data_IF_311303521645
#
_entry.id   IF_311303521645
#
_cell.length_a   1.000
_cell.length_b   1.000
_cell.length_c   1.000
_cell.angle_alpha   90.00
_cell.angle_beta   90.00
_cell.angle_gamma   90.00
#
_symmetry.space_group_name_H-M   'P 1'
#
loop_
_entity.id
_entity.type
_entity.pdbx_description
1 polymer ?
#
# COMPACT_ATOMS: atom_id res chain seq x y z
N UNK A 1 -4.83 16.77 -9.50
CA UNK A 1 -3.43 17.00 -8.78
C UNK A 1 -4.11 17.50 -6.71
N UNK A 2 -2.97 16.93 -5.83
CA UNK A 2 -2.99 17.94 -4.58
C UNK A 2 -1.49 18.35 -4.39
N UNK A 3 -1.91 19.97 -4.03
CA UNK A 3 -0.76 20.52 -4.23
C UNK A 3 -0.04 20.55 -2.82
N UNK A 4 -0.06 19.46 -1.71
CA UNK A 4 0.80 19.66 -0.67
C UNK A 4 1.29 17.77 -0.51
N UNK A 5 2.23 17.62 0.47
CA UNK A 5 2.30 16.07 0.99
C UNK A 5 0.83 15.47 1.02
N UNK A 6 0.78 14.33 0.94
CA UNK A 6 -0.22 13.17 1.06
C UNK A 6 0.04 11.96 1.28
N UNK A 7 -0.89 10.90 1.60
CA UNK A 7 -0.62 9.87 1.98
C UNK A 7 0.25 8.76 1.43
N UNK A 8 0.39 9.23 -0.43
CA UNK A 8 1.55 8.78 -1.38
C UNK A 8 2.35 9.53 -0.83
N UNK A 9 2.39 10.47 -0.74
CA UNK A 9 3.98 11.05 -0.57
C UNK A 9 4.72 10.62 0.44
N UNK A 10 4.16 10.04 1.47
CA UNK A 10 4.63 9.34 2.57
C UNK A 10 5.34 8.22 2.31
N UNK A 11 4.28 7.16 1.47
CA UNK A 11 4.09 5.70 1.61
C UNK A 11 5.16 5.76 0.05
N UNK A 12 5.50 7.02 -0.67
CA UNK A 12 6.81 6.90 -1.50
C UNK A 12 7.67 7.45 -0.81
N UNK A 13 8.49 8.34 -0.12
CA UNK A 13 8.94 8.45 0.87
C UNK A 13 9.78 7.11 1.81
N UNK A 14 8.99 6.31 1.95
CA UNK A 14 9.14 5.14 2.31
C UNK A 14 9.77 4.18 1.76
N UNK A 15 9.29 4.04 0.26
CA UNK A 15 9.39 3.30 -0.66
C UNK A 15 10.75 3.39 -1.79
N UNK A 16 11.10 4.95 -1.57
CA UNK A 16 12.12 4.99 -2.27
C UNK A 16 13.61 5.14 -1.42
N UNK A 17 13.18 6.11 0.18
CA UNK A 17 13.84 6.07 0.74
C UNK A 17 14.30 7.93 1.23
N UNK A 18 13.91 8.37 -0.29
CA UNK A 18 13.81 9.89 -0.56
C UNK A 18 12.93 10.38 0.61
N UNK A 19 13.68 11.40 1.56
CA UNK A 19 12.64 12.31 2.40
C UNK A 19 11.40 13.40 1.85
N UNK A 20 10.26 13.31 1.14
CA UNK A 20 9.97 13.98 0.07
C UNK A 20 9.59 15.25 1.25
N UNK A 21 8.75 15.03 1.99
CA UNK A 21 8.48 16.59 3.14
C UNK A 21 9.73 17.59 3.80
N UNK A 22 10.70 16.74 4.11
CA UNK A 22 11.93 17.38 4.46
C UNK A 22 12.49 18.37 3.68
N UNK A 23 12.63 17.54 2.02
CA UNK A 23 13.49 18.40 1.15
C UNK A 23 12.56 19.41 0.55
N UNK A 24 11.03 19.00 0.66
CA UNK A 24 9.91 20.16 -0.18
C UNK A 24 9.92 21.41 1.43
N UNK A 25 10.05 20.99 2.45
CA UNK A 25 10.40 22.08 4.04
C UNK A 25 11.02 22.94 3.06
N UNK A 26 12.70 22.86 2.89
CA UNK A 26 13.58 23.10 2.53
C UNK A 26 13.53 24.13 1.16
N UNK A 27 13.08 23.66 -0.08
CA UNK A 27 12.44 24.10 -1.21
C UNK A 27 11.73 25.31 -0.84
N UNK A 28 10.66 25.20 0.30
CA UNK A 28 9.91 26.41 0.18
C UNK A 28 10.46 27.82 1.25
N UNK A 29 11.85 27.57 1.92
CA UNK A 29 12.43 28.74 2.15
C UNK A 29 13.74 29.37 0.85
N UNK A 30 13.45 28.80 -0.38
CA UNK A 30 14.31 29.24 -1.16
C UNK A 30 15.59 28.43 -1.88
N UNK A 31 15.40 27.17 -1.29
CA UNK A 31 16.66 26.00 -2.00
C UNK A 31 16.27 25.36 -3.14
N UNK A 32 17.13 25.07 -4.04
CA UNK A 32 16.94 24.29 -4.80
C UNK A 32 16.87 22.95 -5.03
N UNK A 33 16.93 21.52 -5.56
CA UNK A 33 17.48 20.16 -5.64
C UNK A 33 18.64 20.15 -5.38
N UNK A 34 19.45 20.58 -6.54
CA UNK A 34 20.99 20.41 -6.64
C UNK A 34 21.63 21.68 -5.02
N UNK A 35 21.51 22.03 -4.46
CA UNK A 35 21.76 22.42 -3.36
C UNK A 35 21.67 21.29 -2.13
N UNK A 36 20.57 20.71 -2.30
CA UNK A 36 19.85 19.31 -1.09
C UNK A 36 20.99 18.38 -0.95
N UNK A 37 21.39 18.04 -0.08
CA UNK A 37 21.96 16.34 -0.31
C UNK A 37 21.20 15.25 -0.04
N UNK A 38 21.30 13.84 -0.35
CA UNK A 38 20.42 12.85 -0.52
C UNK A 38 21.29 12.50 0.70
N UNK A 39 20.51 12.48 2.00
CA UNK A 39 20.46 11.85 3.11
C UNK A 39 20.63 10.06 3.16
N UNK A 40 20.33 9.67 2.62
CA UNK A 40 20.69 7.87 2.66
C UNK A 40 22.03 7.31 2.26
N UNK A 41 22.24 8.04 0.81
CA UNK A 41 23.29 7.64 0.30
C UNK A 41 24.70 8.72 1.07
N UNK A 42 24.57 8.97 2.08
CA UNK A 42 25.31 9.90 2.97
C UNK A 42 26.01 11.47 2.53
N UNK A 43 24.90 12.14 1.99
CA UNK A 43 25.48 13.35 1.39
C UNK A 43 26.30 13.14 -0.14
N UNK A 44 26.77 12.02 -0.52
CA UNK A 44 27.33 12.25 -1.62
C UNK A 44 26.63 12.22 -2.70
N UNK A 45 25.53 12.47 -3.03
CA UNK A 45 24.79 13.25 -4.62
C UNK A 45 23.58 13.62 -4.03
N UNK A 46 23.17 14.97 -4.88
CA UNK A 46 22.32 15.35 -4.74
C UNK A 46 20.56 15.21 -4.29
N UNK A 47 20.37 15.88 -4.18
CA UNK A 47 18.27 15.46 -4.23
C UNK A 47 17.94 15.59 -5.57
N UNK A 48 18.70 16.45 -6.08
CA UNK A 48 18.12 16.79 -8.03
C UNK A 48 18.28 15.22 -8.79
N UNK A 49 17.98 14.26 -8.44
CA UNK A 49 17.55 13.27 -9.24
C UNK A 49 16.20 11.87 -8.88
N UNK A 50 16.27 11.03 -9.99
CA UNK A 50 14.81 10.39 -9.38
C UNK A 50 15.59 8.72 -9.10
N UNK A 51 14.83 8.75 -7.92
CA UNK A 51 15.19 7.45 -7.24
C UNK A 51 15.04 6.22 -7.57
N UNK A 52 16.24 5.32 -8.17
CA UNK A 52 16.17 4.10 -9.01
C UNK A 52 15.64 2.71 -7.87
N UNK A 53 15.09 1.94 -8.02
CA UNK A 53 14.78 1.05 -6.49
C UNK A 53 15.22 -0.74 -7.57
N UNK A 54 15.52 -1.22 -6.71
CA UNK A 54 15.53 -2.70 -7.21
C UNK A 54 15.11 -4.20 -6.78
N UNK A 55 14.03 -3.72 -5.95
CA UNK A 55 12.61 -3.99 -5.25
C UNK A 55 11.88 -3.79 -5.55
N UNK A 56 10.19 -4.74 -5.46
CA UNK A 56 8.88 -4.35 -5.27
C UNK A 56 8.66 -4.03 -3.74
N UNK A 57 7.99 -2.99 -3.74
CA UNK A 57 6.69 -2.01 -2.85
C UNK A 57 5.80 -2.59 -3.20
N UNK A 58 4.87 -3.42 -1.69
CA UNK A 58 3.29 -3.57 -1.65
C UNK A 58 2.87 -2.64 -0.88
N UNK A 59 1.47 -1.89 -0.98
CA UNK A 59 0.62 -0.98 0.35
C UNK A 59 -0.66 -1.84 -0.11
N UNK A 60 -1.24 -2.87 0.54
CA UNK A 60 -2.60 -3.15 1.06
C UNK A 60 -3.14 -2.16 2.11
N UNK A 61 -4.54 -1.89 2.18
CA UNK A 61 -5.48 -1.06 3.10
C UNK A 61 -5.76 -1.87 4.06
N UNK A 62 -6.02 -1.74 4.93
CA UNK A 62 -6.69 -2.20 6.66
C UNK A 62 -8.02 -2.03 6.30
N UNK A 63 -8.98 -2.75 6.53
CA UNK A 63 -10.38 -2.08 7.13
C UNK A 63 -11.05 -2.34 8.21
N UNK A 64 -12.06 -1.85 8.82
CA UNK A 64 -12.43 -2.72 9.89
C UNK A 64 -13.91 -2.67 9.92
N UNK A 65 -14.48 -3.25 9.24
CA UNK A 65 -16.29 -3.28 8.72
C UNK A 65 -16.54 -4.23 9.85
N UNK A 66 -16.12 -5.00 10.31
CA UNK A 66 -16.63 -5.13 11.11
C UNK A 66 -17.43 -4.95 13.01
N UNK A 67 -16.75 -3.55 12.96
CA UNK A 67 -17.09 -2.57 13.91
C UNK A 67 -18.51 -1.81 13.34
N UNK A 68 -18.98 -1.97 11.86
CA UNK A 68 -19.70 -1.40 11.42
C UNK A 68 -20.90 -1.96 10.79
N UNK A 69 -21.80 -2.85 11.34
CA UNK A 69 -21.88 -3.78 10.67
C UNK A 69 -23.30 -3.48 9.32
N UNK A 70 -23.83 -2.27 9.72
CA UNK A 70 -24.80 -1.44 9.18
C UNK A 70 -24.38 -1.14 7.46
N UNK A 71 -22.82 -1.00 7.92
CA UNK A 71 -22.41 -0.05 6.54
C UNK A 71 -22.10 -1.08 5.36
N UNK A 72 -22.13 -0.48 4.26
CA UNK A 72 -22.04 -0.96 2.86
C UNK A 72 -20.74 -1.01 2.86
N UNK A 73 -19.99 -2.31 2.58
CA UNK A 73 -18.51 -3.10 3.13
C UNK A 73 -17.94 -2.82 1.62
N UNK A 74 -18.72 -2.16 0.49
CA UNK A 74 -17.84 -2.63 -0.93
C UNK A 74 -17.24 -1.56 -0.95
N UNK A 75 -16.05 -1.74 -1.81
CA UNK A 75 -15.20 -0.35 -2.37
C UNK A 75 -15.86 0.50 -2.96
N UNK A 76 -15.61 1.73 -3.09
CA UNK A 76 -15.46 2.76 -3.81
C UNK A 76 -14.92 3.65 -4.21
N UNK A 77 -15.12 4.53 -5.11
CA UNK A 77 -14.02 5.70 -5.16
C UNK A 77 -13.78 6.84 -3.52
N UNK A 78 -14.76 6.60 -2.58
CA UNK A 78 -14.83 7.55 -1.15
C UNK A 78 -13.70 6.09 -0.43
N UNK A 79 -13.00 6.46 0.44
CA UNK A 79 -11.66 5.88 1.50
C UNK A 79 -12.88 5.30 2.41
N UNK A 80 -12.90 4.29 2.49
CA UNK A 80 -13.22 3.46 3.69
C UNK A 80 -12.00 2.91 4.57
N UNK A 81 -10.54 2.51 4.07
CA UNK A 81 -9.96 1.64 4.88
C UNK A 81 -9.80 2.88 6.28
N UNK A 82 -9.31 2.01 7.40
CA UNK A 82 -8.85 2.85 8.51
C UNK A 82 -7.05 3.20 8.67
N UNK A 83 -6.62 2.03 7.60
CA UNK A 83 -5.19 1.83 7.94
C UNK A 83 -4.58 1.55 6.78
N UNK A 84 -3.24 0.95 6.26
CA UNK A 84 -2.32 0.21 5.24
C UNK A 84 -1.04 -0.23 5.74
N UNK A 85 -0.72 -1.68 5.34
CA UNK A 85 0.43 -1.74 5.38
C UNK A 85 0.96 -1.88 4.47
N UNK A 86 2.83 -1.58 4.40
CA UNK A 86 3.47 -1.60 3.66
C UNK A 86 4.47 -2.74 3.56
N UNK A 87 4.86 -3.81 2.46
CA UNK A 87 5.92 -4.27 2.31
C UNK A 87 6.73 -4.23 1.74
N UNK A 88 8.03 -4.56 1.54
CA UNK A 88 9.09 -4.85 0.39
C UNK A 88 9.56 -5.68 -0.54
N UNK A 89 9.75 -6.56 -0.68
CA UNK A 89 10.30 -7.64 -1.79
C UNK A 89 11.42 -7.70 -2.82
N UNK A 90 12.15 -8.50 -3.00
CA UNK A 90 13.04 -8.67 -4.55
C UNK A 90 11.91 -8.80 -5.58
N UNK A 91 11.12 -10.02 -5.62
CA UNK A 91 9.61 -9.80 -6.63
C UNK A 91 8.60 -9.72 -5.56
N UNK A 92 7.36 -9.58 -6.91
CA UNK A 92 6.34 -9.21 -6.50
C UNK A 92 5.39 -10.04 -5.73
N UNK A 93 5.51 -11.30 -6.12
CA UNK A 93 5.12 -11.99 -5.04
C UNK A 93 5.84 -12.55 -3.34
N UNK A 94 6.92 -11.94 -3.42
CA UNK A 94 7.66 -11.84 -2.23
C UNK A 94 6.60 -10.52 -1.83
N UNK A 95 6.77 -9.59 -2.11
CA UNK A 95 6.14 -8.49 -1.43
C UNK A 95 4.56 -8.39 -1.20
N UNK A 96 4.29 -8.90 -1.86
CA UNK A 96 2.73 -8.86 -1.89
C UNK A 96 2.57 -10.07 -0.68
N UNK A 97 3.09 -11.19 -0.41
CA UNK A 97 2.77 -12.07 0.82
C UNK A 97 3.08 -11.82 2.11
N UNK A 98 4.47 -10.90 2.23
CA UNK A 98 4.94 -10.02 2.96
C UNK A 98 3.96 -9.01 3.60
N UNK A 99 3.36 -8.55 2.62
CA UNK A 99 2.39 -7.59 2.93
C UNK A 99 1.09 -8.05 3.56
N UNK A 100 0.23 -9.52 2.84
CA UNK A 100 -0.51 -10.30 3.77
C UNK A 100 -0.67 -10.64 5.28
N UNK A 101 0.68 -10.81 5.36
CA UNK A 101 0.69 -11.77 6.38
C UNK A 101 1.48 -10.46 7.13
N UNK A 102 1.91 -9.51 7.15
CA UNK A 102 1.78 -7.62 8.08
C UNK A 102 0.29 -7.24 7.93
N UNK A 103 -0.35 -7.64 7.75
CA UNK A 103 -1.94 -6.73 7.77
C UNK A 103 -2.87 -6.84 8.68
N UNK A 104 -2.41 -7.36 9.72
CA UNK A 104 -2.72 -8.08 11.46
C UNK A 104 -4.15 -8.45 10.93
N UNK A 105 -4.50 -9.20 10.29
CA UNK A 105 -6.19 -9.72 9.77
C UNK A 105 -6.06 -11.46 10.56
N UNK A 106 -4.69 -11.80 10.81
CA UNK A 106 -4.88 -13.41 11.51
C UNK A 106 -4.44 -14.12 10.02
N UNK A 107 -4.21 -13.56 8.72
CA UNK A 107 -3.78 -14.16 7.44
C UNK A 107 -1.77 -14.55 7.80
N UNK A 108 -1.96 -15.29 7.14
CA UNK A 108 -0.49 -16.05 6.33
C UNK A 108 -0.13 -16.16 5.26
N UNK A 109 -0.86 -15.33 4.58
CA UNK A 109 -1.00 -15.11 2.94
C UNK A 109 -1.89 -15.15 2.11
N UNK A 110 -2.67 -16.10 1.53
CA UNK A 110 -3.53 -16.63 0.72
C UNK A 110 -4.75 -17.61 1.53
N UNK A 111 -4.84 -17.35 2.23
CA UNK A 111 -5.56 -18.31 3.32
C UNK A 111 -7.32 -18.49 2.84
N UNK A 112 -7.56 -19.43 2.45
CA UNK A 112 -9.03 -19.48 1.94
C UNK A 112 -9.94 -19.13 2.19
N UNK A 113 -10.99 -18.61 1.83
CA UNK A 113 -12.13 -18.40 2.48
C UNK A 113 -13.44 -18.77 1.94
N UNK A 114 -13.53 -19.76 1.11
CA UNK A 114 -14.24 -20.52 0.46
C UNK A 114 -13.77 -22.12 0.63
N UNK A 115 -14.46 -23.12 1.09
CA UNK A 115 -14.42 -24.21 1.20
C UNK A 115 -14.52 -24.95 -0.14
N UNK A 116 -13.44 -25.74 -1.14
CA UNK A 116 -13.77 -26.66 -1.88
C UNK A 116 -14.89 -27.19 -2.58
N UNK A 117 -15.79 -27.96 -1.35
CA UNK A 117 -16.81 -28.81 -1.27
C UNK A 117 -17.88 -27.85 -0.94
N UNK A 118 -17.96 -26.67 -0.87
CA UNK A 118 -19.24 -25.81 -0.83
C UNK A 118 -19.74 -25.56 -2.41
N UNK A 119 -20.89 -25.93 -2.69
CA UNK A 119 -21.29 -25.79 -4.46
C UNK A 119 -21.88 -24.63 -4.30
N UNK A 120 -21.84 -23.33 -3.38
CA UNK A 120 -22.09 -22.16 -3.73
C UNK A 120 -20.59 -21.15 -3.56
N UNK A 121 -20.06 -22.23 -3.41
CA UNK A 121 -18.23 -21.65 -3.51
C UNK A 121 -18.27 -20.22 -4.96
N UNK A 122 -18.31 -21.21 -5.84
CA UNK A 122 -18.14 -20.00 -7.14
C UNK A 122 -18.82 -19.05 -7.18
N UNK A 123 -20.52 -19.30 -7.17
CA UNK A 123 -21.19 -17.89 -7.05
C UNK A 123 -20.76 -16.85 -5.77
N UNK A 124 -20.51 -17.39 -4.69
CA UNK A 124 -19.50 -16.36 -3.70
C UNK A 124 -18.06 -15.79 -3.92
N UNK A 125 -17.34 -16.60 -5.00
CA UNK A 125 -15.70 -16.26 -5.13
C UNK A 125 -16.90 -14.78 -6.50
N UNK A 126 -17.42 -15.14 -7.18
CA UNK A 126 -17.74 -14.90 -8.59
C UNK A 126 -18.35 -13.12 -8.06
N UNK A 127 -19.31 -12.82 -6.83
CA UNK A 127 -19.69 -11.68 -6.08
C UNK A 127 -18.77 -11.09 -5.63
N UNK A 128 -17.33 -11.50 -5.09
CA UNK A 128 -16.30 -10.99 -4.49
C UNK A 128 -15.29 -10.41 -5.51
N UNK A 129 -14.84 -11.35 -6.73
CA UNK A 129 -14.30 -10.67 -7.56
C UNK A 129 -15.49 -9.78 -8.26
N UNK A 130 -16.13 -9.92 -8.62
CA UNK A 130 -17.03 -8.41 -9.42
C UNK A 130 -17.29 -7.55 -8.31
N UNK A 131 -17.67 -7.24 -7.72
CA UNK A 131 -18.51 -6.41 -6.49
C UNK A 131 -16.98 -5.70 -5.41
N UNK A 132 -16.01 -5.62 -5.39
CA UNK A 132 -14.82 -5.86 -4.78
C UNK A 132 -15.34 -5.61 -3.08
N UNK A 133 -14.71 -6.42 -2.58
CA UNK A 133 -14.57 -5.88 -0.71
C UNK A 133 -13.77 -5.60 -0.24
N UNK A 134 -12.96 -5.60 1.11
CA UNK A 134 -12.11 -5.80 1.39
C UNK A 134 -11.37 -7.38 1.78
N UNK A 135 -11.81 -8.64 1.36
CA UNK A 135 -11.41 -9.66 1.31
C UNK A 135 -10.81 -9.85 -0.32
N UNK A 136 -11.38 -9.83 -1.06
CA UNK A 136 -10.96 -10.00 -2.81
C UNK A 136 -9.82 -10.55 -3.28
N UNK A 137 -9.38 -10.05 -2.60
CA UNK A 137 -7.46 -10.12 -2.96
C UNK A 137 -7.54 -12.12 -2.25
N UNK A 138 -8.14 -12.46 -1.24
CA UNK A 138 -8.38 -13.95 -0.53
C UNK A 138 -9.02 -14.77 -1.98
N UNK A 139 -9.94 -14.09 -1.88
CA UNK A 139 -11.28 -15.44 -2.80
C UNK A 139 -10.94 -15.71 -4.11
N UNK A 140 -9.59 -14.96 -4.45
CA UNK A 140 -9.01 -15.87 -5.91
C UNK A 140 -8.05 -16.98 -5.73
N UNK A 141 -8.62 -18.26 -6.03
CA UNK A 141 -7.78 -19.48 -6.20
C UNK A 141 -8.37 -20.48 -7.07
#
# INVERSE_FOLDING_TARGET
MNPRVSRSSALASKATGFPIAKVAAKLAVGYTLDELMNDITGGRTPASFEPSIDYVVTKIPRFNFEKFAGANDRLTTQMKSVGEVMAIGRTQQESLQKALRGLEVGATGFDPKVSLDDPEALTKIRRELKDAGAERILVYR
#
